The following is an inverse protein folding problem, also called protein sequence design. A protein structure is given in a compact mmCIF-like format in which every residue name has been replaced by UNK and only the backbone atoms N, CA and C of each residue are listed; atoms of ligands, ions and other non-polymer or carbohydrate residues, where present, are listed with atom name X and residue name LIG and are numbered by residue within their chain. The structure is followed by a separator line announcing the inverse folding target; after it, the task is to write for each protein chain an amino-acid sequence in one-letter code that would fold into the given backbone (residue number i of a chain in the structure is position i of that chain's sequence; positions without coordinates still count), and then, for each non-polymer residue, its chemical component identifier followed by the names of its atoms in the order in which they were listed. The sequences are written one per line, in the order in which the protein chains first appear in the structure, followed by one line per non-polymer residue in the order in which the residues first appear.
data_IF_404053274442
#
_entry.id   IF_404053274442
#
_cell.length_a   1.000
_cell.length_b   1.000
_cell.length_c   1.000
_cell.angle_alpha   90.00
_cell.angle_beta   90.00
_cell.angle_gamma   90.00
#
_symmetry.space_group_name_H-M   'P 1'
#
loop_
_entity.id
_entity.type
_entity.pdbx_description
1 polymer ?
#
# COMPACT_ATOMS: atom_id res chain seq x y z
N UNK A 1 27.01 -13.22 -4.31
CA UNK A 1 25.26 -13.27 -4.62
C UNK A 1 25.17 -11.89 -5.57
N UNK A 2 24.72 -12.06 -6.68
CA UNK A 2 24.47 -11.07 -7.87
C UNK A 2 22.59 -10.68 -7.27
N UNK A 3 23.13 -9.25 -6.71
CA UNK A 3 21.77 -8.19 -6.97
C UNK A 3 21.05 -8.16 -8.43
N UNK A 4 20.23 -9.10 -8.29
CA UNK A 4 19.13 -9.35 -9.79
C UNK A 4 19.02 -7.61 -9.60
N UNK A 5 19.41 -6.79 -10.46
CA UNK A 5 18.54 -5.69 -10.58
C UNK A 5 17.28 -5.49 -11.08
N UNK A 6 16.06 -6.04 -10.29
CA UNK A 6 14.86 -5.77 -10.49
C UNK A 6 14.57 -4.76 -11.14
N UNK A 7 14.33 -4.51 -12.09
CA UNK A 7 13.36 -3.46 -13.22
C UNK A 7 12.61 -3.03 -12.03
N UNK A 8 12.79 -1.77 -11.67
CA UNK A 8 11.36 -1.22 -11.04
C UNK A 8 10.23 -1.10 -12.08
N UNK A 9 8.93 -1.81 -11.83
CA UNK A 9 7.90 -1.45 -12.81
C UNK A 9 7.32 -0.83 -13.03
N UNK A 10 6.85 -0.21 -13.73
CA UNK A 10 6.43 1.46 -14.65
C UNK A 10 5.71 2.08 -12.82
N UNK A 11 6.29 3.06 -12.54
CA UNK A 11 5.32 4.00 -11.55
C UNK A 11 3.54 4.09 -12.50
N UNK A 12 2.72 3.50 -11.29
CA UNK A 12 1.22 3.83 -12.18
C UNK A 12 1.28 5.28 -11.90
N UNK A 13 1.67 5.79 -10.81
CA UNK A 13 1.60 7.79 -10.90
C UNK A 13 2.03 8.62 -12.08
N UNK A 14 3.16 7.76 -12.38
CA UNK A 14 3.59 8.53 -13.89
C UNK A 14 3.12 8.22 -15.18
N UNK A 15 1.98 6.71 -15.33
CA UNK A 15 1.81 6.35 -16.39
C UNK A 15 0.32 6.29 -16.62
N UNK A 16 -0.45 6.95 -16.14
CA UNK A 16 -2.01 6.86 -16.01
C UNK A 16 -2.48 7.98 -16.59
N UNK A 17 -2.10 8.31 -17.73
CA UNK A 17 -2.73 9.32 -18.41
C UNK A 17 -4.41 8.92 -18.83
N UNK A 18 -4.91 8.27 -18.31
CA UNK A 18 -6.47 7.72 -18.09
C UNK A 18 -7.09 8.15 -16.59
N UNK A 19 -5.91 7.30 -15.96
CA UNK A 19 -6.80 6.91 -14.23
C UNK A 19 -6.72 8.25 -13.66
N UNK A 20 -8.65 8.71 -12.99
CA UNK A 20 -8.56 9.61 -12.15
C UNK A 20 -7.98 9.34 -11.00
N UNK A 21 -7.55 11.06 -10.36
CA UNK A 21 -6.70 10.21 -9.02
C UNK A 21 -7.83 9.84 -8.11
N UNK A 22 -7.87 8.94 -7.63
CA UNK A 22 -8.31 8.00 -6.02
C UNK A 22 -8.25 9.64 -5.13
N UNK A 23 -9.85 9.37 -4.74
CA UNK A 23 -10.44 10.14 -3.85
C UNK A 23 -9.47 9.53 -2.37
N UNK A 24 -9.30 10.10 -1.27
CA UNK A 24 -8.75 9.63 -0.08
C UNK A 24 -10.13 8.88 0.51
N UNK A 25 -11.16 9.09 -0.03
CA UNK A 25 -12.27 8.04 1.12
C UNK A 25 -11.98 6.55 -0.29
N UNK A 26 -11.51 6.76 -0.96
CA UNK A 26 -11.17 5.27 -1.98
C UNK A 26 -10.09 4.39 -1.15
N UNK A 27 -9.02 5.68 -0.97
CA UNK A 27 -7.60 5.10 -0.36
C UNK A 27 -7.72 4.19 0.60
N UNK A 28 -8.92 5.24 1.89
CA UNK A 28 -9.01 4.82 3.24
C UNK A 28 -10.05 3.24 2.96
N UNK A 29 -11.11 3.20 2.07
CA UNK A 29 -11.61 1.99 2.26
C UNK A 29 -11.03 0.76 1.72
N UNK A 30 -9.94 1.02 0.39
CA UNK A 30 -8.89 -0.07 -0.11
C UNK A 30 -7.77 -0.50 1.60
N UNK A 31 -7.33 0.81 1.92
CA UNK A 31 -6.57 0.18 3.39
C UNK A 31 -7.22 -0.18 4.51
N UNK A 32 -8.26 -0.02 4.69
CA UNK A 32 -9.09 -0.41 6.06
C UNK A 32 -9.15 -2.20 4.99
N UNK A 33 -10.03 -2.74 4.12
CA UNK A 33 -9.79 -3.67 3.51
C UNK A 33 -8.68 -4.75 3.67
N UNK A 34 -7.79 -3.61 3.46
CA UNK A 34 -6.49 -4.43 3.27
C UNK A 34 -6.04 -5.08 4.63
N UNK A 35 -6.19 -3.80 6.02
CA UNK A 35 -6.09 -4.32 7.39
C UNK A 35 -7.04 -5.27 7.88
N UNK A 36 -8.07 -5.33 7.38
CA UNK A 36 -9.62 -6.53 7.83
C UNK A 36 -9.16 -7.50 7.39
N UNK A 37 -8.53 -8.08 6.53
CA UNK A 37 -8.71 -9.35 5.75
C UNK A 37 -6.53 -9.15 5.20
N UNK A 38 -5.73 -9.07 6.07
CA UNK A 38 -4.23 -9.29 5.81
C UNK A 38 -3.97 -10.30 6.29
N UNK A 39 -2.84 -10.60 4.84
CA UNK A 39 -2.15 -11.67 4.38
C UNK A 39 -3.79 -12.36 3.49
N UNK A 40 -5.03 -12.00 3.27
CA UNK A 40 -5.96 -13.51 3.01
C UNK A 40 -6.31 -13.63 1.11
N UNK A 41 -5.46 -12.32 0.51
CA UNK A 41 -6.07 -12.37 -0.70
C UNK A 41 -4.22 -12.20 -1.93
N UNK A 42 -4.06 -12.35 -2.65
CA UNK A 42 -3.38 -11.83 -4.01
C UNK A 42 -4.12 -10.73 -4.40
N UNK A 43 -3.07 -9.48 -4.84
CA UNK A 43 -3.36 -8.56 -5.68
C UNK A 43 -4.67 -8.62 -6.44
N UNK A 44 -5.30 -9.61 -6.84
CA UNK A 44 -6.26 -9.86 -8.01
C UNK A 44 -7.58 -10.17 -7.12
N UNK A 45 -7.13 -11.06 -6.26
CA UNK A 45 -8.38 -11.21 -5.32
C UNK A 45 -9.06 -10.44 -5.11
N UNK A 46 -7.99 -9.37 -4.10
CA UNK A 46 -8.06 -8.42 -3.08
C UNK A 46 -9.09 -7.26 -4.45
N UNK A 47 -8.99 -6.79 -5.68
CA UNK A 47 -9.66 -5.75 -6.05
C UNK A 47 -10.99 -7.11 -6.32
N UNK A 48 -10.76 -8.06 -6.57
CA UNK A 48 -12.22 -8.81 -6.91
C UNK A 48 -13.21 -8.78 -5.68
N UNK A 49 -12.77 -8.07 -4.45
CA UNK A 49 -13.64 -8.36 -3.50
C UNK A 49 -13.82 -7.41 -2.48
N UNK A 50 -12.91 -5.77 -3.18
CA UNK A 50 -13.56 -4.71 -2.47
C UNK A 50 -15.17 -4.47 -2.80
N UNK A 51 -15.30 -4.21 -1.26
CA UNK A 51 -16.85 -3.59 -0.84
C UNK A 51 -17.21 -2.65 -2.61
N UNK A 52 -16.30 -1.98 -3.00
CA UNK A 52 -16.79 -0.75 -4.02
C UNK A 52 -16.04 -1.30 -5.24
N UNK A 53 -16.85 -0.97 -6.19
CA UNK A 53 -15.98 -1.36 -7.38
C UNK A 53 -15.50 0.07 -7.62
N UNK A 54 -13.82 -0.37 -9.05
CA UNK A 54 -13.66 0.96 -9.11
C UNK A 54 -12.84 0.09 -10.39
N UNK A 55 -12.03 1.16 -11.54
CA UNK A 55 -11.11 0.91 -12.25
C UNK A 55 -9.76 0.35 -11.76
N UNK A 56 -9.43 -0.83 -12.12
CA UNK A 56 -7.92 -1.48 -12.20
C UNK A 56 -6.80 -0.43 -12.27
N UNK A 57 -6.99 0.37 -12.96
CA UNK A 57 -5.96 1.43 -12.88
C UNK A 57 -6.00 2.32 -11.52
N UNK A 58 -7.01 2.46 -11.26
CA UNK A 58 -7.44 3.16 -10.19
C UNK A 58 -7.22 2.61 -8.97
N UNK A 59 -6.96 1.75 -8.72
CA UNK A 59 -6.94 0.18 -7.61
C UNK A 59 -5.04 0.55 -7.55
N UNK A 60 -4.63 0.13 -9.00
CA UNK A 60 -2.88 0.20 -8.66
C UNK A 60 -2.58 1.35 -8.04
N UNK A 61 -2.90 2.29 -8.88
CA UNK A 61 -2.30 3.90 -7.61
C UNK A 61 -2.04 3.58 -6.38
N UNK A 62 -3.61 3.40 -5.89
CA UNK A 62 -4.22 2.68 -4.59
C UNK A 62 -2.95 1.60 -3.74
N UNK A 63 -2.89 0.78 -4.75
CA UNK A 63 -1.73 -0.22 -3.80
C UNK A 63 -0.02 0.34 -4.08
N UNK A 64 0.13 0.85 -5.45
CA UNK A 64 1.48 1.62 -5.20
C UNK A 64 1.21 2.92 -4.16
N UNK A 65 0.59 3.68 -4.09
CA UNK A 65 0.41 4.71 -2.73
C UNK A 65 0.92 3.70 -1.67
N UNK A 66 -0.13 2.79 -1.23
CA UNK A 66 0.49 1.88 -0.13
C UNK A 66 1.49 1.18 0.44
N UNK A 67 2.01 0.65 -0.55
CA UNK A 67 3.31 -0.02 -0.70
C UNK A 67 4.50 1.20 -0.83
N UNK A 68 4.17 2.19 -0.92
CA UNK A 68 5.50 3.22 -1.14
C UNK A 68 5.17 3.64 0.04
N UNK A 69 4.36 4.30 1.01
CA UNK A 69 4.31 4.41 2.15
C UNK A 69 4.33 3.50 3.43
N UNK A 70 4.66 2.52 3.10
CA UNK A 70 4.90 1.16 4.33
C UNK A 70 3.55 0.93 4.80
N UNK A 71 2.84 0.92 4.03
CA UNK A 71 1.39 0.32 4.98
C UNK A 71 1.17 -0.93 4.51
N UNK A 72 1.58 -1.80 3.54
CA UNK A 72 1.41 -2.64 2.57
C UNK A 72 3.02 -3.40 2.06
N UNK A 73 3.11 -4.68 1.97
CA UNK A 73 3.60 -5.60 1.62
C UNK A 73 3.30 -6.73 0.92
N UNK A 74 4.23 -7.52 -0.19
CA UNK A 74 4.15 -8.82 -0.37
C UNK A 74 4.35 -9.62 0.07
N UNK A 75 3.85 -10.85 0.50
CA UNK A 75 5.02 -12.22 1.28
C UNK A 75 5.24 -12.68 0.29
N UNK A 76 5.83 -14.15 0.49
CA UNK A 76 6.42 -15.37 -0.46
C UNK A 76 5.93 -15.27 -1.75
N UNK A 77 4.71 -15.75 -0.90
CA UNK A 77 4.01 -16.14 -2.15
C UNK A 77 2.54 -15.25 -2.92
N UNK A 78 3.06 -13.88 -2.53
CA UNK A 78 2.36 -12.37 -3.35
C UNK A 78 0.69 -12.55 -2.46
N UNK A 79 0.71 -12.78 -1.68
CA UNK A 79 -0.45 -12.05 -0.63
C UNK A 79 0.00 -10.99 -0.33
N UNK A 80 -1.27 -9.72 0.09
CA UNK A 80 -0.66 -8.29 0.28
C UNK A 80 -1.53 -8.64 2.15
N UNK A 81 0.12 -7.90 2.32
CA UNK A 81 0.32 -8.01 4.11
C UNK A 81 0.09 -6.60 4.59
N UNK A 82 -0.90 -6.23 5.52
CA UNK A 82 -0.81 -4.99 6.11
C UNK A 82 0.13 -4.88 7.46
N UNK A 83 0.85 -4.45 7.27
CA UNK A 83 1.95 -4.13 8.52
C UNK A 83 2.55 -2.57 9.41
N UNK A 84 1.23 -2.09 9.04
CA UNK A 84 1.41 -0.41 9.77
C UNK A 84 1.24 -0.74 10.97
N UNK A 85 1.89 -0.43 11.54
CA UNK A 85 1.97 -0.67 13.55
C UNK A 85 2.08 0.97 14.59
N UNK A 86 0.78 1.18 14.33
CA UNK A 86 0.25 3.20 15.11
C UNK A 86 1.15 2.74 16.34
N UNK A 87 1.06 1.32 17.42
CA UNK A 87 1.10 1.20 18.44
C UNK A 87 2.82 1.28 18.79
N UNK A 88 3.57 0.82 17.53
CA UNK A 88 4.88 0.51 17.93
C UNK A 88 5.12 2.17 17.47
N UNK A 89 4.87 3.03 16.60
CA UNK A 89 5.12 4.57 16.29
C UNK A 89 5.01 5.38 17.21
N UNK A 90 3.73 5.61 17.95
CA UNK A 90 3.28 5.51 19.33
C UNK A 90 4.31 5.59 20.33
N UNK A 91 4.75 4.49 20.53
CA UNK A 91 5.24 4.31 21.66
C UNK A 91 6.95 4.79 21.68
N UNK A 92 7.86 5.40 20.02
CA UNK A 92 9.01 6.16 19.68
C UNK A 92 8.58 7.70 19.55
N UNK A 93 7.66 7.78 19.35
CA UNK A 93 6.87 9.67 19.25
C UNK A 93 7.39 10.36 20.63
N UNK A 94 7.17 10.23 21.96
CA UNK A 94 7.16 10.71 22.39
C UNK A 94 8.89 10.71 23.18
N UNK A 95 9.26 10.17 22.65
CA UNK A 95 10.95 9.88 23.51
C UNK A 95 11.97 11.24 23.34
N UNK A 96 12.52 11.44 24.46
CA UNK A 96 13.29 13.11 24.20
C UNK A 96 14.51 13.37 23.23
N UNK A 97 14.86 11.64 23.17
CA UNK A 97 16.47 11.94 22.42
C UNK A 97 15.83 11.91 20.85
N UNK A 98 14.39 11.54 20.18
CA UNK A 98 13.75 11.62 18.64
C UNK A 98 13.37 13.21 18.29
N UNK A 99 13.95 14.09 19.02
CA UNK A 99 13.66 15.62 18.54
C UNK A 99 14.21 15.64 17.09
N UNK A 100 12.97 16.31 16.25
CA UNK A 100 13.39 16.59 15.06
C UNK A 100 14.51 17.80 14.72
N UNK A 101 15.65 17.67 14.40
CA UNK A 101 16.55 18.68 14.10
C UNK A 101 16.09 19.51 12.93
N UNK A 102 15.74 21.13 12.90
CA UNK A 102 15.83 21.85 11.71
C UNK A 102 17.28 21.84 11.32
#
# INVERSE_FOLDING_TARGET
MESRTIKKPKSYFESNDVARSPTLQTVMMVEKFIDDNSGEYKKTELFNNLPKKMMWQTFQVVMEYLENSLKIVYDKEGYVVYIWNPKFAEKYKNKPNLIWKE
#
